data_IF_291531255245
#
_entry.id   IF_291531255245
#
_cell.length_a   1.000
_cell.length_b   1.000
_cell.length_c   1.000
_cell.angle_alpha   90.00
_cell.angle_beta   90.00
_cell.angle_gamma   90.00
#
_symmetry.space_group_name_H-M   'P 1'
#
loop_
_entity.id
_entity.type
_entity.pdbx_description
1 polymer ?
#
# COMPACT_ATOMS: atom_id res chain seq x y z
N UNK A 1 -6.44 -17.69 -5.43
CA UNK A 1 -5.96 -16.18 -4.41
C UNK A 1 -6.03 -15.10 -5.45
N UNK A 2 -5.50 -14.74 -6.57
CA UNK A 2 -6.28 -13.39 -7.01
C UNK A 2 -7.81 -13.00 -6.63
N UNK A 3 -8.64 -14.15 -7.26
CA UNK A 3 -9.68 -14.45 -6.63
C UNK A 3 -10.36 -14.12 -5.26
N UNK A 4 -9.53 -14.37 -4.32
CA UNK A 4 -10.00 -14.33 -3.07
C UNK A 4 -9.67 -12.99 -2.92
N UNK A 5 -8.71 -12.29 -3.47
CA UNK A 5 -8.24 -10.96 -2.46
C UNK A 5 -9.45 -10.25 -3.37
N UNK A 6 -9.85 -9.80 -4.72
CA UNK A 6 -10.76 -9.20 -4.96
C UNK A 6 -12.09 -9.87 -4.34
N UNK A 7 -12.44 -10.84 -4.04
CA UNK A 7 -14.00 -11.09 -3.28
C UNK A 7 -13.28 -10.36 -2.04
N UNK A 8 -12.72 -10.50 -1.44
CA UNK A 8 -11.95 -9.57 -0.10
C UNK A 8 -12.82 -8.00 -0.20
N UNK A 9 -11.51 -7.44 -1.10
CA UNK A 9 -11.98 -6.18 -1.47
C UNK A 9 -13.54 -5.39 -1.73
N UNK A 10 -14.29 -6.55 -2.58
CA UNK A 10 -15.73 -6.33 -2.96
C UNK A 10 -16.61 -6.35 -1.51
N UNK A 11 -15.89 -7.38 -0.49
CA UNK A 11 -16.83 -7.15 0.69
C UNK A 11 -16.56 -6.16 1.75
N UNK A 12 -15.40 -5.45 1.66
CA UNK A 12 -15.43 -4.41 2.34
C UNK A 12 -16.19 -3.21 1.33
N UNK A 13 -15.56 -3.07 -0.14
CA UNK A 13 -16.21 -2.25 -0.58
C UNK A 13 -18.13 -2.05 -0.08
N UNK A 14 -18.52 -2.97 -0.25
CA UNK A 14 -19.60 -3.04 0.27
C UNK A 14 -20.08 -2.77 1.11
N UNK A 15 -19.45 -3.26 2.93
CA UNK A 15 -19.41 -2.93 3.60
C UNK A 15 -19.69 -1.26 4.17
N UNK A 16 -18.79 -0.82 2.98
CA UNK A 16 -18.18 1.15 3.14
C UNK A 16 -19.58 1.61 2.85
N UNK A 17 -20.07 1.33 1.82
CA UNK A 17 -21.11 1.70 1.27
C UNK A 17 -22.45 1.79 2.46
N UNK A 18 -22.76 1.13 2.58
CA UNK A 18 -23.77 0.48 3.86
C UNK A 18 -23.50 1.13 4.90
N UNK A 19 -21.93 1.63 5.54
CA UNK A 19 -21.26 2.41 6.48
C UNK A 19 -21.95 3.91 6.90
N UNK A 20 -22.05 4.08 8.22
CA UNK A 20 -22.97 5.52 8.04
C UNK A 20 -21.76 6.11 9.28
N UNK A 21 -20.76 5.51 10.04
CA UNK A 21 -20.21 6.31 11.30
C UNK A 21 -18.93 6.46 10.79
N UNK A 22 -18.23 7.76 10.71
CA UNK A 22 -17.55 8.21 10.26
C UNK A 22 -16.59 8.87 11.02
N UNK A 23 -16.76 8.58 12.40
CA UNK A 23 -16.07 9.20 13.52
C UNK A 23 -14.95 8.23 13.98
N UNK A 24 -14.17 8.71 15.17
CA UNK A 24 -13.14 7.68 15.81
C UNK A 24 -14.13 6.91 16.14
N UNK A 25 -13.58 5.66 16.07
CA UNK A 25 -14.05 4.11 17.26
C UNK A 25 -13.82 4.06 18.62
N UNK A 26 -13.14 5.00 18.92
CA UNK A 26 -12.57 5.32 20.30
C UNK A 26 -11.75 4.11 21.12
N UNK A 27 -11.67 2.82 20.33
CA UNK A 27 -11.19 1.90 21.24
C UNK A 27 -9.25 1.92 21.14
N UNK A 28 -8.65 2.63 20.19
CA UNK A 28 -7.44 2.72 20.04
C UNK A 28 -7.39 3.98 19.50
N UNK A 29 -6.08 5.20 19.45
CA UNK A 29 -5.67 6.27 19.19
C UNK A 29 -5.85 6.46 17.47
N UNK A 30 -6.27 7.10 16.92
CA UNK A 30 -6.38 6.60 15.23
C UNK A 30 -7.65 5.96 14.12
N UNK A 31 -7.76 4.99 15.27
CA UNK A 31 -9.01 4.02 14.41
C UNK A 31 -10.35 4.88 14.76
N UNK A 32 -11.26 4.40 13.31
CA UNK A 32 -12.29 5.13 13.08
C UNK A 32 -13.53 3.55 13.28
N UNK A 33 -14.92 3.76 13.27
CA UNK A 33 -15.77 2.84 13.20
C UNK A 33 -15.81 1.99 11.45
N UNK A 34 -14.96 2.84 10.45
CA UNK A 34 -15.15 2.32 9.48
C UNK A 34 -14.21 1.60 9.27
N UNK A 35 -12.47 1.81 9.82
CA UNK A 35 -12.13 0.75 9.72
C UNK A 35 -12.17 -1.00 10.56
N UNK A 36 -13.18 -0.58 11.71
CA UNK A 36 -13.30 -2.11 12.31
C UNK A 36 -14.84 -2.53 11.30
N UNK A 37 -15.64 -1.88 10.67
CA UNK A 37 -16.27 -2.51 9.57
C UNK A 37 -15.64 -3.28 8.47
N UNK A 38 -14.86 -2.49 7.79
CA UNK A 38 -13.80 -3.24 7.27
C UNK A 38 -13.25 -4.03 7.22
N UNK A 39 -12.60 -4.23 8.59
CA UNK A 39 -11.57 -5.35 8.88
C UNK A 39 -13.05 -6.45 9.30
N UNK A 40 -13.89 -6.45 9.89
CA UNK A 40 -14.50 -7.30 9.86
C UNK A 40 -15.71 -8.12 8.69
N UNK A 41 -15.74 -7.14 7.16
CA UNK A 41 -15.91 -7.55 6.44
C UNK A 41 -14.91 -8.37 5.37
N UNK A 42 -13.64 -8.22 5.84
CA UNK A 42 -12.60 -8.59 5.13
C UNK A 42 -12.24 -10.23 5.81
N UNK A 43 -12.29 -9.82 7.15
CA UNK A 43 -12.25 -11.35 8.03
C UNK A 43 -13.13 -12.33 7.64
N UNK A 44 -14.32 -11.91 7.62
CA UNK A 44 -15.83 -12.85 6.93
C UNK A 44 -15.28 -13.74 5.71
N UNK A 45 -14.57 -13.01 4.83
CA UNK A 45 -14.37 -13.64 3.50
C UNK A 45 -12.85 -14.72 3.77
N UNK A 46 -11.83 -13.97 4.19
CA UNK A 46 -10.76 -14.48 4.40
C UNK A 46 -10.53 -15.73 5.49
N UNK A 47 -11.15 -15.56 6.26
CA UNK A 47 -11.06 -16.83 7.61
C UNK A 47 -11.24 -17.99 7.43
N UNK A 48 -12.62 -18.06 6.81
CA UNK A 48 -13.18 -19.78 5.99
C UNK A 48 -11.99 -20.30 5.62
N UNK A 49 -11.54 -19.42 4.65
CA UNK A 49 -10.29 -20.20 3.78
C UNK A 49 -9.08 -20.45 4.40
N UNK A 50 -8.72 -20.50 5.50
CA UNK A 50 -7.38 -20.86 6.91
C UNK A 50 -5.85 -20.29 6.20
N UNK A 51 -6.28 -19.38 5.37
CA UNK A 51 -4.95 -18.53 5.46
C UNK A 51 -4.63 -17.66 6.39
N UNK A 52 -3.59 -17.52 7.12
CA UNK A 52 -2.54 -16.74 7.72
C UNK A 52 -3.46 -15.35 7.63
N UNK A 53 -3.84 -14.65 8.16
CA UNK A 53 -4.09 -13.17 8.15
C UNK A 53 -3.31 -11.86 9.21
N UNK A 54 -2.78 -11.29 8.37
CA UNK A 54 -2.11 -9.86 9.33
C UNK A 54 -2.71 -8.49 8.89
N UNK A 55 -3.63 -8.39 9.65
CA UNK A 55 -4.36 -6.96 9.33
C UNK A 55 -3.91 -5.82 10.32
N UNK A 56 -3.67 -4.72 9.91
CA UNK A 56 -4.12 -3.06 10.38
C UNK A 56 -4.71 -3.32 11.76
N UNK A 57 -6.44 -3.63 12.15
CA UNK A 57 -6.77 -3.32 13.20
C UNK A 57 -6.90 -4.81 13.74
N UNK A 58 -7.02 -5.98 13.51
CA UNK A 58 -7.18 -7.09 13.81
C UNK A 58 -6.05 -8.05 14.70
N UNK A 59 -4.83 -7.38 13.67
CA UNK A 59 -3.66 -8.22 14.53
C UNK A 59 -3.37 -9.61 13.60
N UNK A 60 -2.62 -9.91 13.91
CA UNK A 60 -2.13 -11.65 13.06
C UNK A 60 -3.21 -12.67 13.82
N UNK A 61 -3.59 -13.73 13.10
CA UNK A 61 -4.11 -14.28 13.08
C UNK A 61 -4.43 -15.87 12.28
N UNK A 62 -3.68 -16.84 13.14
CA UNK A 62 -2.76 -18.05 12.39
C UNK A 62 -3.90 -18.86 11.64
N UNK A 63 -3.54 -19.32 10.50
CA UNK A 63 -3.84 -20.29 9.48
C UNK A 63 -3.82 -21.61 9.60
N UNK A 64 -4.26 -22.21 8.73
CA UNK A 64 -4.25 -23.64 8.23
C UNK A 64 -3.05 -23.90 7.34
N UNK A 65 -3.01 -22.91 6.44
CA UNK A 65 -2.40 -22.95 5.35
C UNK A 65 -1.30 -22.07 4.97
N UNK A 66 -0.40 -22.89 4.84
CA UNK A 66 1.83 -21.64 4.53
C UNK A 66 1.32 -20.72 3.53
N UNK A 67 -0.07 -19.79 3.67
CA UNK A 67 -0.06 -18.42 3.06
C UNK A 67 -0.55 -17.31 3.97
N UNK A 68 -0.02 -16.31 3.93
CA UNK A 68 -0.47 -15.43 5.03
C UNK A 68 -0.80 -13.80 4.09
N UNK A 69 -2.31 -13.43 4.33
CA UNK A 69 -3.26 -12.98 3.86
C UNK A 69 -2.69 -11.38 4.47
N UNK A 70 -1.44 -10.12 4.01
CA UNK A 70 -1.34 -9.11 4.67
C UNK A 70 -2.27 -8.23 4.38
N UNK A 71 -3.36 -7.34 5.33
CA UNK A 71 -4.38 -6.58 4.67
C UNK A 71 -4.36 -5.12 5.57
N UNK A 72 -4.60 -4.23 4.92
CA UNK A 72 -5.04 -2.55 5.53
C UNK A 72 -6.53 -2.12 4.99
N UNK A 73 -7.41 -2.89 5.69
CA UNK A 73 -9.01 -2.81 5.11
C UNK A 73 -9.10 -1.42 4.74
N UNK A 74 -8.51 -0.30 5.20
CA UNK A 74 -8.29 1.26 4.51
C UNK A 74 -7.73 2.04 5.00
N UNK A 75 -6.96 1.93 3.95
CA UNK A 75 -5.41 2.42 3.90
C UNK A 75 -5.59 4.07 3.44
N UNK A 76 -5.64 4.96 4.07
CA UNK A 76 -5.66 5.99 4.41
C UNK A 76 -7.07 6.70 4.88
N UNK A 77 -7.79 6.11 6.21
CA UNK A 77 -8.37 6.23 7.06
C UNK A 77 -8.73 7.42 7.21
N UNK A 78 -8.12 8.57 7.54
CA UNK A 78 -8.36 10.08 7.68
C UNK A 78 -9.07 10.63 6.69
N UNK A 79 -8.25 10.47 5.22
CA UNK A 79 -9.27 10.81 4.45
C UNK A 79 -10.32 9.86 3.92
N UNK A 80 -10.60 9.30 4.33
CA UNK A 80 -12.11 8.59 4.15
C UNK A 80 -13.20 9.03 4.68
N UNK A 81 -12.80 9.46 6.54
CA UNK A 81 -13.32 9.70 7.30
C UNK A 81 -13.59 11.22 7.06
N UNK A 82 -13.21 12.00 6.37
CA UNK A 82 -12.93 13.52 5.74
C UNK A 82 -13.69 13.74 4.43
N UNK A 83 -14.05 12.54 3.83
CA UNK A 83 -14.48 12.75 2.56
C UNK A 83 -13.54 12.96 1.62
N UNK A 84 -11.99 12.98 1.48
CA UNK A 84 -10.83 13.14 1.04
C UNK A 84 -10.86 11.98 -0.55
N UNK A 85 -11.01 12.46 -1.60
CA UNK A 85 -10.57 11.25 -2.96
C UNK A 85 -9.24 10.32 -2.68
N UNK A 86 -8.59 9.93 -1.83
CA UNK A 86 -7.88 9.23 -1.99
C UNK A 86 -7.28 8.01 -0.75
N UNK A 87 -8.25 7.09 -0.79
CA UNK A 87 -8.34 6.01 0.33
C UNK A 87 -8.07 4.49 -0.37
N UNK A 88 -8.22 3.28 0.24
CA UNK A 88 -7.73 2.00 -0.51
C UNK A 88 -8.54 0.95 0.70
N UNK A 89 -8.12 -0.14 -0.12
CA UNK A 89 -8.14 -1.27 0.55
C UNK A 89 -7.04 -2.27 -0.21
N UNK A 90 -5.76 -2.36 0.94
CA UNK A 90 -4.19 -3.30 -0.05
C UNK A 90 -4.24 -4.42 1.01
N UNK A 91 -4.12 -5.16 -0.37
CA UNK A 91 -4.55 -6.86 -0.09
C UNK A 91 -2.67 -7.61 -0.81
N UNK A 92 -2.21 -8.14 0.34
CA UNK A 92 -0.96 -8.50 0.03
C UNK A 92 -1.18 -10.54 0.21
N UNK A 93 -1.26 -11.15 -0.99
CA UNK A 93 -0.73 -12.50 -0.17
C UNK A 93 0.68 -12.92 -0.03
N UNK A 94 1.41 -13.40 0.66
CA UNK A 94 2.61 -13.67 1.03
C UNK A 94 2.75 -15.67 0.99
N UNK A 95 3.90 -15.90 0.20
CA UNK A 95 4.04 -17.22 0.71
C UNK A 95 5.63 -17.45 1.14
N UNK A 96 6.18 -18.58 1.18
CA UNK A 96 7.34 -18.42 1.79
C UNK A 96 9.14 -18.55 0.73
N UNK A 97 8.19 -17.56 -0.50
CA UNK A 97 9.34 -17.00 -1.32
C UNK A 97 9.29 -15.10 -1.21
N UNK A 98 7.81 -15.05 -0.65
CA UNK A 98 8.01 -13.79 -0.21
C UNK A 98 6.35 -12.91 -0.73
N UNK A 99 6.19 -12.14 -1.18
CA UNK A 99 4.80 -11.46 -1.94
C UNK A 99 4.58 -12.43 -3.13
N UNK A 100 3.60 -12.98 -3.28
CA UNK A 100 2.79 -13.65 -4.14
C UNK A 100 1.86 -13.07 -5.13
N UNK A 101 0.69 -12.33 -4.72
CA UNK A 101 -0.40 -11.87 -5.23
C UNK A 101 -0.68 -10.92 -4.84
N UNK A 102 -0.77 -9.44 -5.07
CA UNK A 102 -1.49 -8.36 -4.62
C UNK A 102 -2.25 -7.95 -5.26
N UNK A 103 -3.49 -6.97 -4.45
CA UNK A 103 -4.77 -6.31 -4.75
C UNK A 103 -4.24 -4.85 -4.11
N UNK A 104 -4.79 -3.60 -5.24
CA UNK A 104 -4.92 -2.60 -4.11
C UNK A 104 -6.56 -2.14 -4.46
N UNK A 105 -7.61 -1.57 -4.12
CA UNK A 105 -8.54 -1.30 -4.80
C UNK A 105 -8.71 -0.14 -4.02
N UNK A 106 -8.72 1.33 -5.67
CA UNK A 106 -9.24 2.28 -4.76
C UNK A 106 -10.95 2.84 -4.48
N UNK A 107 -10.90 2.74 -3.47
CA UNK A 107 -12.58 2.56 -2.81
C UNK A 107 -13.65 3.53 -3.30
N UNK A 108 -12.79 4.81 -3.97
CA UNK A 108 -13.49 6.17 -4.40
C UNK A 108 -13.80 5.78 -5.90
N UNK A 109 -12.59 5.53 -6.78
CA UNK A 109 -12.79 5.39 -8.18
C UNK A 109 -13.41 3.90 -8.69
N UNK A 110 -13.02 3.34 -7.90
CA UNK A 110 -13.20 1.91 -8.27
C UNK A 110 -11.89 1.37 -9.41
N UNK A 111 -10.93 1.82 -9.19
CA UNK A 111 -9.89 1.27 -9.64
C UNK A 111 -8.91 0.35 -9.25
N UNK A 112 -8.46 -0.17 -9.86
CA UNK A 112 -7.84 -1.67 -8.94
C UNK A 112 -6.35 -1.81 -9.46
N UNK A 113 -5.72 -1.67 -9.24
CA UNK A 113 -4.08 -2.91 -9.19
C UNK A 113 -4.20 -3.70 -8.94
N UNK A 114 -3.34 -4.79 -9.30
CA UNK A 114 -3.20 -6.40 -8.98
C UNK A 114 -1.59 -6.52 -9.69
N UNK A 115 -1.00 -7.35 -9.09
CA UNK A 115 -0.02 -8.20 -9.55
C UNK A 115 0.39 -9.80 -9.28
N UNK A 116 0.85 -10.29 -9.72
CA UNK A 116 1.33 -12.11 -9.69
C UNK A 116 2.89 -11.76 -9.80
N UNK A 117 3.50 -12.33 -8.83
CA UNK A 117 4.87 -12.72 -9.22
C UNK A 117 5.52 -13.49 -10.44
N UNK A 118 6.03 -12.52 -11.29
CA UNK A 118 6.64 -12.89 -12.54
C UNK A 118 5.61 -13.34 -13.36
N UNK A 119 4.22 -13.01 -13.32
CA UNK A 119 3.14 -12.17 -13.84
C UNK A 119 2.80 -11.07 -14.63
N UNK A 120 3.55 -10.40 -13.83
CA UNK A 120 2.92 -8.69 -14.59
C UNK A 120 2.41 -8.05 -13.49
N UNK A 121 2.12 -6.63 -13.97
CA UNK A 121 1.36 -5.87 -12.82
C UNK A 121 0.41 -5.38 -13.67
N UNK A 122 -0.85 -5.15 -13.52
CA UNK A 122 -2.16 -4.74 -14.40
C UNK A 122 -2.63 -3.49 -13.16
N UNK A 123 -3.72 -2.53 -14.29
CA UNK A 123 -4.36 -1.67 -13.72
C UNK A 123 -5.45 -1.73 -14.69
N UNK A 124 -6.56 -1.53 -13.74
CA UNK A 124 -8.30 -2.14 -14.06
C UNK A 124 -8.14 -3.34 -15.72
N UNK A 125 -7.08 -4.72 -15.43
CA UNK A 125 -6.85 -5.49 -16.10
C UNK A 125 -6.49 -5.34 -17.20
N UNK A 126 -5.69 -4.40 -17.21
CA UNK A 126 -4.46 -3.68 -18.81
C UNK A 126 -3.53 -4.19 -18.07
N UNK A 127 -2.59 -4.83 -18.65
CA UNK A 127 -0.94 -4.76 -18.45
C UNK A 127 -0.48 -3.34 -18.33
N UNK A 128 0.22 -3.01 -17.21
CA UNK A 128 0.86 -1.73 -16.60
C UNK A 128 2.67 -1.49 -17.72
N UNK A 129 2.68 -0.55 -18.94
CA UNK A 129 3.32 -0.27 -19.43
C UNK A 129 4.13 0.96 -19.01
N UNK A 130 5.14 1.34 -18.03
CA UNK A 130 5.48 2.34 -17.46
C UNK A 130 6.13 3.23 -18.88
N UNK A 131 6.12 4.43 -18.47
CA UNK A 131 6.74 5.59 -19.59
C UNK A 131 7.92 5.92 -18.70
N UNK A 132 8.85 6.00 -19.54
CA UNK A 132 10.58 6.49 -18.83
C UNK A 132 10.62 7.42 -17.71
N UNK A 133 11.50 7.21 -16.74
CA UNK A 133 11.66 7.76 -15.96
C UNK A 133 12.69 9.13 -16.15
N UNK A 134 12.10 10.59 -15.34
CA UNK A 134 12.76 11.53 -15.27
C UNK A 134 13.92 11.46 -14.62
N UNK A 135 14.61 12.07 -14.35
CA UNK A 135 15.41 12.57 -13.66
C UNK A 135 14.90 13.30 -12.06
N UNK A 136 15.34 13.27 -10.88
CA UNK A 136 14.93 14.17 -9.59
C UNK A 136 14.12 15.36 -9.80
N UNK A 137 15.55 16.01 -10.70
CA UNK A 137 14.98 17.93 -10.74
C UNK A 137 13.72 18.26 -11.88
N UNK A 138 13.20 17.03 -12.37
CA UNK A 138 12.37 17.13 -13.70
C UNK A 138 10.92 16.22 -12.84
N UNK A 139 10.97 15.22 -11.93
CA UNK A 139 10.30 14.12 -11.32
C UNK A 139 8.91 14.76 -10.22
N UNK A 140 8.22 14.20 -9.93
CA UNK A 140 6.97 14.24 -9.28
C UNK A 140 6.72 13.26 -8.07
N UNK A 141 7.11 13.61 -7.10
CA UNK A 141 7.38 12.91 -5.91
C UNK A 141 6.01 12.32 -4.92
N UNK A 142 5.76 11.31 -4.67
CA UNK A 142 5.33 11.37 -3.53
C UNK A 142 5.12 11.61 -2.10
N UNK A 143 5.05 12.16 -1.46
CA UNK A 143 5.67 12.48 0.13
C UNK A 143 4.28 11.72 1.12
N UNK A 144 4.78 10.70 1.87
CA UNK A 144 4.74 10.61 3.18
C UNK A 144 5.44 11.28 4.18
N UNK A 145 4.44 11.83 5.44
CA UNK A 145 5.15 12.55 5.97
C UNK A 145 5.62 13.83 5.37
N UNK A 146 5.76 14.84 6.36
CA UNK A 146 6.66 16.58 5.96
C UNK A 146 8.35 15.98 5.83
N UNK A 147 8.72 17.05 4.41
CA UNK A 147 10.25 16.58 4.95
C UNK A 147 10.98 17.63 5.30
N UNK A 148 12.14 17.67 6.00
CA UNK A 148 12.76 18.76 6.57
C UNK A 148 13.37 20.26 5.76
N UNK A 149 13.36 19.75 4.36
CA UNK A 149 13.74 20.39 3.59
C UNK A 149 13.10 20.13 2.02
N UNK A 150 13.39 20.65 0.97
CA UNK A 150 13.15 20.20 -0.21
C UNK A 150 13.94 19.62 -0.82
N UNK A 151 13.91 18.45 -1.32
CA UNK A 151 15.50 17.92 -2.01
C UNK A 151 15.41 17.74 -3.15
N UNK A 152 15.06 18.41 -4.07
CA UNK A 152 15.35 18.75 -5.74
C UNK A 152 14.48 18.47 -6.78
N UNK A 153 13.36 18.04 -5.90
CA UNK A 153 12.62 17.28 -6.82
C UNK A 153 11.55 18.47 -7.75
N UNK A 154 11.12 18.13 -9.07
CA UNK A 154 10.33 18.91 -9.49
C UNK A 154 8.88 19.65 -8.57
N UNK A 155 8.20 18.35 -8.85
CA UNK A 155 6.46 18.62 -8.05
C UNK A 155 6.90 17.67 -6.97
N UNK A 156 5.61 17.85 -5.77
CA UNK A 156 5.49 17.01 -4.93
C UNK A 156 3.99 16.96 -4.79
N UNK A 157 3.71 15.90 -4.17
CA UNK A 157 2.05 15.32 -3.82
C UNK A 157 2.27 14.46 -2.01
N UNK A 158 0.98 14.75 -1.79
CA UNK A 158 1.20 14.33 -0.20
C UNK A 158 -0.37 13.91 -0.39
N UNK A 159 -1.03 12.77 -0.54
CA UNK A 159 -2.29 11.74 -0.47
C UNK A 159 -2.49 11.15 0.59
N UNK A 160 -1.80 10.82 0.76
CA UNK A 160 -2.22 9.67 2.36
C UNK A 160 -2.88 8.94 2.54
N UNK A 161 -2.33 7.72 1.22
CA UNK A 161 -2.63 6.47 1.17
C UNK A 161 -1.23 5.76 0.56
N UNK A 162 -0.96 5.36 1.21
CA UNK A 162 0.31 5.02 0.46
C UNK A 162 0.29 3.93 -0.88
N UNK A 163 -0.70 2.76 -0.05
CA UNK A 163 -0.61 2.10 -1.01
C UNK A 163 -1.67 2.38 -2.59
N UNK A 164 -1.77 3.26 -2.38
CA UNK A 164 -2.48 3.93 -3.67
C UNK A 164 -1.14 4.79 -4.19
N UNK A 165 -0.42 5.78 -3.60
CA UNK A 165 0.99 6.35 -3.71
C UNK A 165 1.81 5.40 -4.73
N UNK A 166 2.33 4.18 -4.09
CA UNK A 166 2.65 2.89 -4.93
C UNK A 166 2.02 2.39 -5.84
N UNK A 167 0.98 2.25 -6.47
CA UNK A 167 0.39 2.34 -7.62
C UNK A 167 0.58 3.13 -8.65
N UNK A 168 0.24 4.66 -8.12
CA UNK A 168 0.28 5.68 -8.86
C UNK A 168 2.34 5.69 -9.33
N UNK A 169 2.96 5.22 -8.46
CA UNK A 169 4.43 5.05 -9.15
C UNK A 169 4.75 3.99 -10.13
N UNK A 170 3.64 2.94 -9.67
CA UNK A 170 3.59 1.83 -10.69
C UNK A 170 3.26 1.85 -12.24
N UNK A 171 2.35 3.23 -12.05
CA UNK A 171 2.02 3.40 -13.63
C UNK A 171 2.29 4.52 -14.17
N UNK A 172 3.36 5.04 -13.56
CA UNK A 172 4.20 6.50 -13.77
C UNK A 172 3.00 7.56 -13.78
N UNK A 173 2.14 7.74 -12.94
CA UNK A 173 1.29 9.09 -12.38
C UNK A 173 2.34 10.01 -11.49
N UNK A 174 2.95 9.33 -10.68
CA UNK A 174 3.95 9.34 -9.88
C UNK A 174 5.32 8.88 -10.59
N UNK A 175 6.75 10.12 -10.08
CA UNK A 175 7.50 9.58 -11.03
C UNK A 175 8.37 8.59 -9.71
N UNK A 176 8.11 8.93 -8.37
CA UNK A 176 8.58 8.06 -7.20
C UNK A 176 7.98 8.54 -5.75
N UNK A 177 8.29 8.14 -4.57
CA UNK A 177 7.90 8.05 -3.75
C UNK A 177 8.72 8.25 -2.49
N UNK A 178 8.55 8.95 -1.60
CA UNK A 178 9.86 8.74 -0.05
C UNK A 178 8.95 9.26 1.00
N UNK A 179 8.96 8.63 1.57
CA UNK A 179 8.47 8.08 3.17
C UNK A 179 9.50 9.08 4.35
N UNK A 180 9.26 10.35 4.23
CA UNK A 180 9.68 11.06 5.68
C UNK A 180 10.07 11.12 7.31
N UNK A 181 8.89 10.75 7.44
CA UNK A 181 8.99 9.95 8.72
C UNK A 181 9.68 8.78 9.11
N UNK A 182 11.01 8.20 9.99
CA UNK A 182 11.65 6.55 10.06
C UNK A 182 10.96 6.00 10.87
N UNK A 183 10.82 4.86 10.53
CA UNK A 183 10.11 3.64 10.86
C UNK A 183 8.41 4.38 11.36
N UNK A 184 8.12 4.25 10.25
CA UNK A 184 6.11 4.92 10.32
C UNK A 184 5.46 4.18 9.43
N UNK A 185 5.64 3.16 8.65
CA UNK A 185 4.87 2.33 7.75
C UNK A 185 5.10 0.92 7.77
N UNK A 186 3.66 0.25 8.34
CA UNK A 186 3.86 -1.20 8.52
C UNK A 186 3.17 -1.48 7.18
N UNK A 187 3.65 -2.76 7.09
CA UNK A 187 3.88 -3.69 5.80
C UNK A 187 1.86 -3.99 5.37
N UNK A 188 1.17 -3.73 6.15
CA UNK A 188 -0.28 -3.93 5.31
C UNK A 188 -0.52 -2.36 4.87
N UNK A 189 0.09 -0.93 4.97
CA UNK A 189 -0.30 0.05 3.80
C UNK A 189 0.88 -0.38 2.82
N UNK A 190 1.95 -0.42 2.40
CA UNK A 190 2.71 -0.73 1.74
C UNK A 190 3.03 -2.32 0.53
N UNK A 191 2.44 -3.23 1.09
CA UNK A 191 2.70 -4.72 0.73
C UNK A 191 2.73 -4.57 -1.09
N UNK A 192 0.63 -4.19 -0.79
CA UNK A 192 -0.15 -4.37 -1.83
C UNK A 192 0.58 -3.56 -2.83
N UNK A 193 0.89 -2.16 -2.32
CA UNK A 193 1.75 -1.63 -4.01
C UNK A 193 3.20 -2.19 -4.25
N UNK A 194 3.49 -2.14 -2.97
CA UNK A 194 5.60 -3.25 -3.21
C UNK A 194 5.34 -4.38 -4.57
N UNK A 195 4.25 -5.40 -4.70
CA UNK A 195 4.45 -5.97 -5.73
C UNK A 195 3.46 -5.67 -7.04
N UNK A 196 3.23 -4.53 -6.97
CA UNK A 196 2.56 -4.59 -8.18
C UNK A 196 3.56 -2.74 -8.69
N UNK A 197 4.54 -2.21 -7.98
CA UNK A 197 5.70 -1.29 -8.40
C UNK A 197 6.56 -2.88 -9.03
N UNK A 198 7.00 -3.47 -8.20
CA UNK A 198 8.02 -4.52 -8.52
C UNK A 198 7.80 -4.89 -9.81
N UNK A 199 6.50 -5.80 -10.11
CA UNK A 199 5.93 -6.59 -11.16
C UNK A 199 5.80 -5.45 -12.81
N UNK A 200 5.68 -4.14 -12.24
CA UNK A 200 5.38 -3.23 -13.59
C UNK A 200 6.63 -2.48 -14.02
N UNK A 201 8.07 -3.15 -13.04
CA UNK A 201 9.61 -2.72 -13.21
C UNK A 201 9.85 -1.12 -12.72
N UNK A 202 8.86 -1.07 -11.63
CA UNK A 202 9.45 0.07 -10.47
C UNK A 202 9.94 -0.52 -9.58
N UNK A 203 10.86 0.45 -8.80
CA UNK A 203 11.45 -0.17 -7.53
C UNK A 203 10.95 0.08 -6.16
N UNK A 204 11.00 -0.57 -5.15
CA UNK A 204 10.40 -0.19 -3.95
C UNK A 204 11.74 -0.69 -2.67
N UNK A 205 12.21 -0.13 -1.89
CA UNK A 205 13.31 -0.71 -0.58
C UNK A 205 12.81 0.49 0.63
N UNK A 206 12.90 -0.38 1.32
CA UNK A 206 13.24 0.01 2.89
C UNK A 206 14.51 0.98 2.79
N UNK A 207 14.72 2.33 3.24
CA UNK A 207 15.61 3.03 2.91
C UNK A 207 16.69 2.61 3.80
N UNK A 208 17.00 1.81 5.18
CA UNK A 208 17.59 1.18 5.21
C UNK A 208 17.75 -0.11 4.90
N UNK A 209 17.62 -0.92 3.87
CA UNK A 209 17.93 -1.99 3.12
C UNK A 209 17.51 -3.13 3.90
N UNK A 210 16.17 -3.33 4.52
CA UNK A 210 15.98 -4.30 5.64
C UNK A 210 14.45 -4.78 4.59
N UNK A 211 14.42 -5.97 4.89
CA UNK A 211 13.10 -6.31 4.00
C UNK A 211 11.78 -6.00 4.53
N UNK A 212 11.19 -5.86 3.18
CA UNK A 212 9.70 -4.95 3.15
C UNK A 212 8.72 -5.92 3.62
N UNK A 213 8.88 -7.43 3.39
CA UNK A 213 7.62 -8.25 4.02
C UNK A 213 8.60 -9.05 5.52
N UNK A 214 8.28 -8.28 6.68
CA UNK A 214 8.55 -9.28 8.06
C UNK A 214 8.00 -9.93 8.51
N UNK A 215 6.50 -9.68 7.91
CA UNK A 215 5.14 -10.58 8.24
C UNK A 215 5.13 -10.58 9.99
N UNK A 216 5.10 -9.09 10.76
CA UNK A 216 5.17 -9.19 11.85
C UNK A 216 4.45 -7.78 12.26
N UNK A 217 3.58 -7.64 13.27
CA UNK A 217 2.89 -6.67 13.72
C UNK A 217 3.73 -5.37 14.55
N UNK A 218 4.33 -5.32 15.24
CA UNK A 218 5.32 -4.93 15.44
C UNK A 218 6.22 -3.83 14.70
N UNK A 219 6.45 -4.25 13.58
CA UNK A 219 7.61 -4.02 13.13
C UNK A 219 7.41 -2.78 11.88
N UNK A 220 8.07 -1.73 11.93
CA UNK A 220 8.24 -0.70 11.01
C UNK A 220 8.89 -0.29 9.84
N UNK A 221 8.55 0.33 8.57
CA UNK A 221 10.00 0.69 7.26
C UNK A 221 9.36 1.87 7.24
N UNK A 222 10.68 2.21 6.48
CA UNK A 222 10.25 3.81 6.02
C UNK A 222 10.82 3.61 4.40
N UNK A 223 9.63 3.34 3.70
CA UNK A 223 9.54 2.83 1.97
C UNK A 223 10.45 4.31 1.16
N UNK A 224 10.96 3.79 0.34
CA UNK A 224 10.86 4.46 -0.52
C UNK A 224 10.65 3.73 -2.17
N UNK A 225 10.51 4.24 -3.07
CA UNK A 225 9.59 4.12 -4.62
C UNK A 225 10.43 4.69 -5.51
N UNK A 226 10.37 4.33 -6.79
CA UNK A 226 10.92 4.93 -7.60
C UNK A 226 11.01 4.46 -9.32
N UNK A 227 10.47 4.85 -10.42
CA UNK A 227 10.30 4.00 -11.60
C UNK A 227 11.73 3.62 -12.43
N UNK A 228 12.58 3.74 -11.68
CA UNK A 228 14.08 3.09 -11.96
C UNK A 228 15.04 3.10 -11.40
N UNK A 229 16.15 2.49 -10.79
CA UNK A 229 17.08 2.38 -10.52
C UNK A 229 17.70 3.31 -10.25
N UNK A 230 17.72 4.81 -11.10
CA UNK A 230 18.78 5.40 -11.54
C UNK A 230 17.82 6.69 -10.33
N UNK A 231 16.49 7.18 -10.64
CA UNK A 231 16.07 8.07 -9.81
C UNK A 231 15.47 7.80 -8.11
N UNK A 232 15.62 5.94 -7.93
CA UNK A 232 15.42 5.63 -6.75
C UNK A 232 16.86 5.84 -5.80
N UNK A 233 18.29 5.74 -6.47
CA UNK A 233 19.37 6.42 -5.78
C UNK A 233 19.46 7.10 -5.70
N UNK A 234 19.28 8.70 -6.60
CA UNK A 234 19.14 9.85 -6.26
C UNK A 234 18.07 10.41 -5.00
N UNK A 235 16.95 9.23 -4.95
CA UNK A 235 15.58 9.97 -3.45
C UNK A 235 16.17 9.02 -2.46
N UNK A 236 16.97 7.41 -2.33
CA UNK A 236 17.68 7.90 -1.59
C UNK A 236 19.19 8.21 -0.67
N UNK A 237 19.49 8.48 -1.58
CA UNK A 237 20.50 9.72 -1.50
C UNK A 237 20.01 11.05 -0.37
N UNK A 238 19.01 11.76 -1.36
CA UNK A 238 18.51 12.86 -0.97
C UNK A 238 18.35 12.79 0.68
N UNK A 239 17.29 11.19 0.87
CA UNK A 239 16.72 10.90 1.96
C UNK A 239 17.65 10.34 3.37
N UNK A 240 18.54 10.16 3.02
CA UNK A 240 19.58 10.08 4.24
C UNK A 240 20.15 11.19 4.82
N UNK A 241 19.90 12.41 4.09
CA UNK A 241 20.14 14.14 4.58
C UNK A 241 19.08 14.21 5.70
N UNK A 242 18.07 13.67 5.99
CA UNK A 242 17.20 13.76 6.54
C UNK A 242 17.18 13.19 8.22
N UNK A 243 18.55 13.16 8.51
CA UNK A 243 19.00 12.30 9.79
C UNK A 243 19.19 13.54 10.92
#
# INVERSE_FOLDING_TARGET
MLELLNSTAEAVTMAMHQHREWGLAGTRRGQYHHDLAADAAALAVLQPTGVTILSEESGLQAGRVPVTVVIDPIDGSTNASRGLPWWSTSLCAVDDDGPWVSLVADQVTGERWHAVRGGGAFHNDERIIRPPTPQLREAIIGLGGWPPFHFGWNQFRAYGSIALDLCAVADGRLDGYAHCVPDEVAEWDYLGGVLVCHEAGAEVVDMHGRSMAPLSHGVRRTPVAAGDLALLDELLTARRTFA
#
